data_IF_734185260824
#
_entry.id   IF_734185260824
#
_cell.length_a   1.000
_cell.length_b   1.000
_cell.length_c   1.000
_cell.angle_alpha   90.00
_cell.angle_beta   90.00
_cell.angle_gamma   90.00
#
_symmetry.space_group_name_H-M   'P 1'
#
loop_
_entity.id
_entity.type
_entity.pdbx_description
1 polymer ?
#
# COMPACT_ATOMS: atom_id res chain seq x y z
N UNK A 1 -4.47 64.22 -30.24
CA UNK A 1 -5.83 64.64 -29.45
C UNK A 1 -5.73 63.36 -28.38
N UNK A 2 -5.52 63.12 -26.96
CA UNK A 2 -4.50 63.91 -26.20
C UNK A 2 -3.69 62.65 -25.21
N UNK A 3 -3.35 62.71 -24.21
CA UNK A 3 -2.99 61.41 -23.44
C UNK A 3 -3.79 61.46 -22.35
N UNK A 4 -2.67 60.28 -21.41
CA UNK A 4 -4.02 60.07 -20.20
C UNK A 4 -3.30 60.71 -18.72
N UNK A 5 -2.96 59.93 -17.74
CA UNK A 5 -4.13 60.07 -16.85
C UNK A 5 -3.57 60.53 -14.93
N UNK A 6 -4.17 61.01 -14.05
CA UNK A 6 -3.96 61.45 -12.70
C UNK A 6 -4.13 60.76 -11.57
N UNK A 7 -2.75 60.57 -11.24
CA UNK A 7 -2.27 60.25 -9.99
C UNK A 7 -2.53 60.84 -8.80
N UNK A 8 -2.53 60.63 -7.76
CA UNK A 8 -2.43 61.35 -6.61
C UNK A 8 -3.01 59.99 -5.30
N UNK A 9 -2.07 59.72 -4.44
CA UNK A 9 -0.70 60.39 -3.56
C UNK A 9 -0.19 59.26 -2.43
N UNK A 10 1.03 59.16 -2.50
CA UNK A 10 1.62 58.36 -1.63
C UNK A 10 1.66 59.31 0.16
N UNK A 11 1.28 57.90 0.96
CA UNK A 11 1.89 58.67 2.07
C UNK A 11 2.56 57.41 3.22
N UNK A 12 3.45 57.91 3.37
CA UNK A 12 4.64 56.81 4.51
C UNK A 12 4.27 57.08 5.94
N UNK A 13 4.38 56.15 6.40
CA UNK A 13 4.87 56.44 7.88
C UNK A 13 4.90 55.42 8.15
N UNK A 14 5.72 54.38 8.67
CA UNK A 14 6.82 54.87 9.85
C UNK A 14 6.32 54.41 11.28
N UNK A 15 7.33 53.38 11.35
CA UNK A 15 7.72 52.47 12.96
C UNK A 15 7.39 53.04 14.43
N UNK A 16 6.72 52.90 15.42
CA UNK A 16 7.35 52.77 16.36
C UNK A 16 7.08 51.51 17.36
N UNK A 17 7.97 50.86 17.99
CA UNK A 17 7.56 49.79 19.22
C UNK A 17 7.09 50.43 20.34
N UNK A 18 6.37 50.30 21.42
CA UNK A 18 7.15 50.50 22.55
C UNK A 18 7.22 49.39 23.40
N UNK A 19 8.20 49.33 24.63
CA UNK A 19 9.05 48.41 25.21
C UNK A 19 8.16 48.07 26.31
N UNK A 20 8.36 46.90 27.19
CA UNK A 20 8.02 46.71 28.21
C UNK A 20 7.40 47.16 29.44
N UNK A 21 5.98 46.38 29.95
CA UNK A 21 6.08 45.94 31.29
C UNK A 21 5.93 44.39 31.68
N UNK A 22 6.74 44.21 32.69
CA UNK A 22 6.54 42.83 33.52
C UNK A 22 5.70 43.05 34.44
N UNK A 23 4.81 41.57 34.16
CA UNK A 23 4.36 40.88 35.52
C UNK A 23 3.95 39.40 35.37
N UNK A 24 5.29 38.62 36.30
CA UNK A 24 4.81 37.56 37.16
C UNK A 24 4.22 36.69 37.02
N UNK A 25 4.97 35.39 36.95
CA UNK A 25 4.69 34.15 37.78
C UNK A 25 3.22 33.53 37.45
N UNK A 26 3.31 32.46 37.22
CA UNK A 26 2.96 31.17 37.72
C UNK A 26 2.63 30.53 36.56
N UNK A 27 4.25 29.10 36.00
CA UNK A 27 3.77 28.00 35.43
C UNK A 27 3.81 26.68 36.32
N UNK A 28 2.61 26.01 36.75
CA UNK A 28 2.58 24.97 37.58
C UNK A 28 3.43 23.90 36.49
N UNK A 29 4.75 23.54 38.04
CA UNK A 29 5.25 22.10 37.20
C UNK A 29 5.05 20.82 36.92
N UNK A 30 4.77 20.23 35.92
CA UNK A 30 4.33 19.09 35.57
C UNK A 30 5.31 18.23 36.28
N UNK A 31 5.32 17.96 36.78
CA UNK A 31 6.24 16.60 37.60
C UNK A 31 6.97 15.69 36.78
N UNK A 32 8.51 15.73 36.09
CA UNK A 32 9.32 15.17 35.31
C UNK A 32 9.41 13.85 36.29
N UNK A 33 8.94 12.42 36.36
CA UNK A 33 9.15 11.52 37.05
C UNK A 33 11.15 11.50 36.72
N UNK A 34 11.86 11.11 37.57
CA UNK A 34 12.98 11.26 37.23
C UNK A 34 13.39 9.26 37.09
N UNK A 35 13.79 9.29 35.80
CA UNK A 35 14.80 7.93 35.46
C UNK A 35 15.79 7.56 36.46
N UNK A 36 15.10 6.06 37.10
CA UNK A 36 16.43 5.55 37.94
C UNK A 36 16.93 5.06 36.79
N UNK A 37 18.36 4.72 37.01
CA UNK A 37 19.18 3.63 36.02
C UNK A 37 19.08 2.54 36.32
N UNK A 38 18.19 2.03 35.47
CA UNK A 38 17.73 0.47 35.05
C UNK A 38 19.53 -0.40 35.51
N UNK A 39 19.91 -0.75 35.81
CA UNK A 39 21.19 -1.53 36.03
C UNK A 39 20.99 -2.83 34.65
N UNK A 40 21.95 -2.33 34.12
CA UNK A 40 21.97 -3.55 32.90
C UNK A 40 22.31 -4.88 33.20
N UNK A 41 21.26 -5.83 33.53
CA UNK A 41 21.38 -7.33 33.35
C UNK A 41 22.12 -7.95 31.80
N UNK A 42 23.19 -7.87 32.16
CA UNK A 42 23.73 -8.91 31.19
C UNK A 42 23.61 -10.13 31.53
N UNK A 43 22.69 -10.69 30.97
CA UNK A 43 22.34 -12.35 31.11
C UNK A 43 21.97 -12.66 29.49
N UNK A 44 23.09 -13.11 28.67
CA UNK A 44 22.87 -13.74 27.78
C UNK A 44 22.63 -15.06 28.10
N UNK A 45 20.89 -15.44 28.48
CA UNK A 45 20.82 -16.49 28.38
C UNK A 45 20.53 -17.13 27.43
N UNK A 46 21.37 -18.51 26.67
CA UNK A 46 21.48 -19.11 25.45
C UNK A 46 20.25 -19.71 25.50
N UNK A 47 19.35 -19.74 25.44
CA UNK A 47 17.69 -21.01 25.92
C UNK A 47 18.79 -22.06 23.93
N UNK A 48 19.14 -22.72 24.41
CA UNK A 48 19.53 -23.78 23.61
C UNK A 48 18.24 -24.66 23.47
N UNK A 49 17.51 -24.44 22.69
CA UNK A 49 16.28 -25.47 22.45
C UNK A 49 17.11 -25.98 21.33
N UNK A 50 17.55 -27.09 20.90
CA UNK A 50 17.11 -28.65 20.40
C UNK A 50 15.82 -28.61 20.03
N UNK A 51 15.45 -28.35 19.67
CA UNK A 51 14.36 -28.85 18.27
C UNK A 51 14.89 -29.52 17.13
N UNK A 52 14.51 -30.73 17.03
CA UNK A 52 14.95 -31.75 15.79
C UNK A 52 14.16 -31.17 15.25
N UNK A 53 14.44 -31.16 13.51
CA UNK A 53 13.29 -31.41 12.42
C UNK A 53 12.97 -29.50 11.95
N UNK A 54 13.97 -29.34 11.39
CA UNK A 54 13.04 -28.18 10.86
C UNK A 54 14.31 -27.45 9.71
N UNK A 55 15.12 -28.12 9.19
CA UNK A 55 16.72 -26.99 9.28
C UNK A 55 16.52 -26.03 7.66
N UNK A 56 15.48 -27.21 7.02
CA UNK A 56 15.37 -26.56 5.74
C UNK A 56 14.66 -25.43 5.28
N UNK A 57 13.36 -25.41 5.95
CA UNK A 57 12.48 -24.21 5.89
C UNK A 57 13.41 -22.75 6.24
N UNK A 58 13.78 -22.80 7.87
CA UNK A 58 14.60 -21.64 8.22
C UNK A 58 15.85 -21.25 7.49
N UNK A 59 16.32 -22.01 6.48
CA UNK A 59 17.82 -21.46 5.63
C UNK A 59 17.03 -20.80 4.02
N UNK A 60 16.03 -21.84 3.83
CA UNK A 60 15.18 -20.75 2.46
C UNK A 60 14.71 -19.76 2.94
N UNK A 61 14.04 -19.75 4.05
CA UNK A 61 13.24 -18.07 4.29
C UNK A 61 14.56 -16.99 4.66
N UNK A 62 15.88 -17.13 5.24
CA UNK A 62 16.91 -16.76 5.81
C UNK A 62 17.73 -15.96 4.33
N UNK A 63 17.63 -17.29 3.03
CA UNK A 63 17.84 -16.95 2.26
C UNK A 63 17.21 -16.26 1.19
N UNK A 64 16.34 -16.16 1.12
CA UNK A 64 14.97 -15.37 0.53
C UNK A 64 14.88 -13.67 1.23
N UNK A 65 15.13 -13.21 2.39
CA UNK A 65 14.77 -12.52 2.95
C UNK A 65 16.60 -11.64 2.25
N UNK A 66 17.79 -12.12 2.23
CA UNK A 66 19.02 -11.96 2.21
C UNK A 66 18.78 -11.52 0.42
N UNK A 67 18.22 -12.41 -0.20
CA UNK A 67 18.23 -11.70 -1.83
C UNK A 67 17.31 -10.75 -1.86
N UNK A 68 16.14 -10.47 -1.23
CA UNK A 68 15.34 -9.32 -1.19
C UNK A 68 15.79 -8.31 -0.46
N UNK A 69 16.90 -8.17 0.53
CA UNK A 69 17.71 -7.25 1.21
C UNK A 69 18.80 -6.80 0.09
N UNK A 70 18.86 -7.23 -0.72
CA UNK A 70 20.43 -7.50 -1.72
C UNK A 70 19.53 -6.80 -3.29
N UNK A 71 18.02 -7.05 -3.58
CA UNK A 71 17.07 -6.36 -4.23
C UNK A 71 17.51 -5.25 -3.97
N UNK A 72 16.63 -4.48 -2.84
CA UNK A 72 16.24 -3.30 -1.84
C UNK A 72 17.82 -2.65 -2.44
N UNK A 73 19.07 -3.03 -2.18
CA UNK A 73 20.31 -1.99 -2.37
C UNK A 73 20.56 -1.96 -3.81
N UNK A 74 20.07 -2.76 -4.54
CA UNK A 74 20.15 -2.67 -6.14
C UNK A 74 19.42 -1.46 -6.32
N UNK A 75 18.33 -1.53 -6.45
CA UNK A 75 16.96 -0.08 -6.54
C UNK A 75 17.88 0.72 -5.84
N UNK A 76 18.14 0.95 -4.74
CA UNK A 76 18.35 2.22 -4.02
C UNK A 76 19.67 2.93 -4.77
N UNK A 77 20.37 1.84 -5.30
CA UNK A 77 21.69 2.15 -6.12
C UNK A 77 21.01 2.58 -7.42
N UNK A 78 20.07 2.05 -7.90
CA UNK A 78 19.41 2.83 -9.46
C UNK A 78 18.96 3.99 -9.26
N UNK A 79 18.27 4.15 -8.11
CA UNK A 79 17.63 5.49 -7.65
C UNK A 79 19.13 6.55 -7.60
N UNK A 80 19.91 6.38 -6.57
CA UNK A 80 21.07 6.83 -6.57
C UNK A 80 22.17 7.19 -7.70
N UNK A 81 21.98 6.49 -8.45
CA UNK A 81 22.77 7.14 -10.11
C UNK A 81 21.60 7.61 -11.04
N UNK A 82 20.51 7.76 -10.27
CA UNK A 82 19.52 8.39 -11.28
C UNK A 82 19.02 7.65 -12.46
N UNK A 83 19.33 6.41 -12.78
CA UNK A 83 19.06 5.40 -13.85
C UNK A 83 17.18 5.09 -14.04
N UNK A 84 16.99 5.41 -13.14
CA UNK A 84 15.89 5.26 -12.52
C UNK A 84 15.10 6.57 -11.88
N UNK A 85 14.26 7.40 -12.34
CA UNK A 85 14.11 8.43 -12.19
C UNK A 85 13.34 8.28 -11.19
N UNK A 86 13.02 9.22 -9.59
CA UNK A 86 12.08 8.92 -8.59
C UNK A 86 10.81 10.01 -8.98
N UNK A 87 9.53 9.69 -8.93
CA UNK A 87 8.49 10.74 -9.24
C UNK A 87 7.88 11.04 -8.19
N UNK A 88 7.12 12.03 -7.71
CA UNK A 88 6.25 11.77 -6.19
C UNK A 88 4.60 11.46 -6.90
N UNK A 89 3.20 11.26 -6.35
CA UNK A 89 2.17 10.77 -7.46
C UNK A 89 1.93 11.98 -7.92
N UNK A 90 1.94 13.03 -7.49
CA UNK A 90 1.70 14.53 -7.67
C UNK A 90 2.35 14.84 -8.85
N UNK A 91 3.74 15.15 -8.91
CA UNK A 91 4.31 14.99 -9.89
C UNK A 91 4.34 13.93 -11.21
N UNK A 92 4.29 13.05 -10.96
CA UNK A 92 3.91 11.90 -12.01
C UNK A 92 2.44 12.05 -12.54
N UNK A 93 1.15 12.71 -11.95
CA UNK A 93 0.35 13.19 -12.29
C UNK A 93 -0.09 14.16 -13.26
N UNK A 94 1.06 15.18 -12.92
CA UNK A 94 1.54 16.55 -13.86
C UNK A 94 2.07 16.02 -14.67
N UNK A 95 3.27 15.29 -14.87
CA UNK A 95 3.86 15.04 -16.37
C UNK A 95 3.03 13.87 -16.87
N UNK A 96 2.24 13.30 -16.58
CA UNK A 96 1.38 12.34 -17.59
C UNK A 96 0.39 13.05 -18.45
N UNK A 97 -0.37 14.23 -17.60
CA UNK A 97 -1.08 15.18 -17.86
C UNK A 97 -0.61 16.46 -19.06
N UNK A 98 0.43 16.50 -18.78
CA UNK A 98 0.95 17.76 -19.19
C UNK A 98 2.11 17.05 -21.05
N UNK A 99 2.86 15.90 -20.62
CA UNK A 99 3.50 15.03 -21.76
C UNK A 99 3.10 13.73 -22.15
N UNK A 100 3.26 13.57 -23.72
CA UNK A 100 2.65 12.16 -24.06
C UNK A 100 3.70 11.05 -23.45
N UNK A 101 3.53 11.17 -22.24
CA UNK A 101 4.68 10.09 -21.50
C UNK A 101 3.54 8.98 -21.15
N UNK A 102 3.99 7.47 -21.57
CA UNK A 102 3.04 6.48 -21.24
C UNK A 102 3.03 5.87 -19.41
N UNK A 103 1.75 5.95 -19.07
CA UNK A 103 1.63 5.57 -17.73
C UNK A 103 1.44 3.87 -17.79
N UNK A 104 2.59 3.63 -16.93
CA UNK A 104 2.27 1.56 -17.27
C UNK A 104 2.06 1.32 -16.02
N UNK A 105 0.81 0.49 -15.91
CA UNK A 105 0.27 -0.07 -14.33
C UNK A 105 1.02 -1.32 -14.24
N UNK A 106 1.05 -1.70 -13.32
CA UNK A 106 1.56 -2.85 -13.40
C UNK A 106 1.54 -4.03 -12.77
N UNK A 107 0.32 -3.57 -11.77
CA UNK A 107 -0.64 -4.18 -10.93
C UNK A 107 -1.01 -5.43 -11.31
N UNK A 108 -1.48 -6.37 -10.31
CA UNK A 108 -2.47 -7.66 -11.05
C UNK A 108 -3.55 -7.23 -10.90
N UNK A 109 -4.37 -8.13 -11.84
CA UNK A 109 -5.44 -7.99 -12.30
C UNK A 109 -6.48 -7.89 -11.89
N UNK A 110 -6.13 -8.09 -10.14
CA UNK A 110 -7.72 -7.94 -9.09
C UNK A 110 -8.07 -6.77 -8.25
N UNK A 111 -6.31 -5.78 -8.50
CA UNK A 111 -6.55 -4.33 -7.92
C UNK A 111 -6.59 -3.46 -9.07
N UNK A 112 -6.38 -4.01 -10.61
CA UNK A 112 -6.51 -3.11 -11.47
C UNK A 112 -7.93 -2.94 -12.10
N UNK A 113 -8.66 -3.89 -11.87
CA UNK A 113 -10.68 -4.25 -11.57
C UNK A 113 -11.26 -2.94 -10.51
N UNK A 114 -10.77 -2.71 -9.56
CA UNK A 114 -11.37 -1.95 -8.68
C UNK A 114 -11.12 -0.55 -8.85
N UNK A 115 -10.06 -0.10 -9.73
CA UNK A 115 -9.29 1.28 -9.67
C UNK A 115 -8.11 1.00 -10.63
N UNK A 116 -8.45 2.27 -11.53
CA UNK A 116 -6.83 2.34 -12.49
C UNK A 116 -7.08 3.64 -13.15
N UNK A 117 -5.85 4.63 -13.45
CA UNK A 117 -5.22 6.00 -14.10
C UNK A 117 -6.10 5.70 -15.28
N UNK A 118 -7.04 6.72 -15.98
CA UNK A 118 -7.20 6.94 -17.17
C UNK A 118 -6.04 6.92 -18.28
N UNK A 119 -6.11 6.16 -19.22
CA UNK A 119 -5.53 6.14 -20.13
C UNK A 119 -4.12 5.31 -19.92
N UNK A 120 -4.20 5.13 -18.81
CA UNK A 120 -2.85 4.31 -18.24
C UNK A 120 -3.20 2.65 -19.03
N UNK A 121 -1.76 2.35 -19.86
CA UNK A 121 -1.59 0.64 -20.09
C UNK A 121 -1.49 -0.16 -18.96
N UNK A 122 -1.95 -1.22 -19.13
CA UNK A 122 -1.71 -2.42 -18.35
C UNK A 122 -0.43 -3.53 -18.98
N UNK A 123 0.20 -3.84 -17.63
CA UNK A 123 0.73 -4.56 -18.30
C UNK A 123 1.59 -5.37 -17.06
N UNK A 124 0.79 -6.86 -16.39
CA UNK A 124 1.04 -6.95 -15.22
C UNK A 124 2.32 -7.63 -14.81
N UNK A 125 3.00 -7.44 -13.79
CA UNK A 125 4.34 -8.18 -13.38
C UNK A 125 4.08 -9.42 -12.79
N UNK A 126 3.46 -9.30 -12.10
CA UNK A 126 2.34 -10.47 -11.03
C UNK A 126 1.08 -10.49 -11.18
N UNK A 127 0.74 -11.77 -11.75
CA UNK A 127 -1.02 -11.69 -12.20
C UNK A 127 -1.13 -13.18 -10.70
N UNK A 128 -2.49 -13.41 -10.95
CA UNK A 128 -3.45 -14.23 -9.96
C UNK A 128 -3.09 -15.79 -10.32
N UNK A 129 -2.46 -16.68 -9.76
CA UNK A 129 -2.26 -18.17 -10.43
C UNK A 129 -3.89 -18.51 -10.27
N UNK A 130 -4.03 -18.66 -11.58
CA UNK A 130 -5.22 -19.69 -11.77
C UNK A 130 -4.73 -21.04 -11.99
N UNK A 131 -4.03 -21.80 -12.39
CA UNK A 131 -3.16 -23.02 -12.21
C UNK A 131 -3.94 -23.68 -10.75
N UNK A 132 -4.69 -24.74 -11.23
CA UNK A 132 -4.79 -25.81 -10.47
C UNK A 132 -3.70 -26.61 -10.01
N UNK A 133 -2.88 -26.66 -10.89
CA UNK A 133 -1.71 -27.49 -9.98
C UNK A 133 -1.72 -27.93 -8.64
N UNK A 134 -1.29 -29.50 -8.40
CA UNK A 134 -0.97 -29.39 -6.94
C UNK A 134 -0.14 -29.23 -5.95
N UNK A 135 0.72 -28.40 -6.33
CA UNK A 135 1.69 -27.49 -6.13
C UNK A 135 1.11 -26.36 -6.16
N UNK A 136 0.54 -25.60 -6.51
CA UNK A 136 0.14 -24.09 -6.28
C UNK A 136 -1.48 -24.35 -5.38
N UNK A 137 -2.08 -25.51 -5.09
CA UNK A 137 -2.80 -25.93 -4.35
C UNK A 137 -2.42 -26.00 -2.78
N UNK A 138 -1.49 -26.52 -2.67
CA UNK A 138 -0.81 -26.57 -1.44
C UNK A 138 -0.25 -24.78 -0.92
N UNK A 139 0.13 -24.28 -2.10
CA UNK A 139 0.29 -22.60 -1.78
C UNK A 139 -0.71 -21.86 -1.91
N UNK A 140 -1.56 -22.05 -2.52
CA UNK A 140 -3.25 -21.04 -1.93
C UNK A 140 -3.73 -21.48 -1.05
N UNK A 141 -3.76 -22.87 -0.31
CA UNK A 141 -3.98 -23.24 1.09
C UNK A 141 -3.38 -22.93 2.32
N UNK A 142 -1.78 -22.63 2.04
CA UNK A 142 -1.00 -22.38 2.90
C UNK A 142 -1.31 -20.64 2.95
N UNK A 143 -1.09 -19.77 2.00
CA UNK A 143 -1.41 -18.95 1.90
C UNK A 143 -3.14 -17.80 2.56
N UNK A 144 -4.42 -19.17 2.46
CA UNK A 144 -5.47 -19.15 2.96
C UNK A 144 -5.22 -19.43 4.25
N UNK A 145 -4.47 -19.95 5.06
CA UNK A 145 -4.08 -20.47 6.47
C UNK A 145 -3.38 -19.05 7.05
N UNK A 146 -2.46 -18.69 6.78
CA UNK A 146 -1.46 -17.52 6.93
C UNK A 146 -2.07 -15.64 7.11
N UNK A 147 -3.98 -15.99 6.33
CA UNK A 147 -4.10 -14.97 6.75
C UNK A 147 -4.63 -14.30 5.27
N UNK A 148 -4.38 -14.85 3.96
CA UNK A 148 -4.80 -14.72 2.74
C UNK A 148 -6.55 -14.05 2.58
N UNK A 149 -7.30 -14.78 2.91
CA UNK A 149 -8.30 -14.88 3.59
C UNK A 149 -8.83 -13.19 4.07
N UNK A 150 -7.95 -13.22 5.14
CA UNK A 150 -8.41 -11.85 5.30
C UNK A 150 -7.89 -10.69 4.98
N UNK A 151 -6.97 -10.73 4.98
CA UNK A 151 -5.95 -9.99 3.47
C UNK A 151 -6.72 -9.39 2.17
N UNK A 152 -7.43 -10.28 1.73
CA UNK A 152 -7.78 -10.60 0.59
C UNK A 152 -6.03 -10.87 -0.45
N UNK A 153 -5.11 -11.16 0.20
CA UNK A 153 -4.07 -11.52 -0.40
C UNK A 153 -3.72 -12.78 -1.11
N UNK A 154 -3.96 -12.68 -2.67
CA UNK A 154 -3.78 -14.02 -3.16
C UNK A 154 -2.61 -14.42 -3.58
N UNK A 155 -2.40 -15.64 -3.70
CA UNK A 155 -0.96 -16.55 -4.37
C UNK A 155 -0.76 -15.80 -5.71
N UNK A 156 0.27 -15.21 -6.24
CA UNK A 156 0.55 -14.66 -7.50
C UNK A 156 1.78 -14.94 -7.87
N UNK A 157 1.66 -15.12 -9.37
CA UNK A 157 2.94 -15.66 -10.08
C UNK A 157 3.38 -14.61 -10.87
N UNK A 158 4.74 -14.48 -11.02
CA UNK A 158 5.33 -13.72 -12.02
C UNK A 158 5.43 -14.46 -13.20
N UNK A 159 4.78 -13.22 -13.89
CA UNK A 159 4.91 -12.85 -15.46
C UNK A 159 6.08 -12.98 -16.19
N UNK A 160 6.86 -13.94 -16.65
CA UNK A 160 7.77 -14.26 -17.72
C UNK A 160 8.24 -12.90 -18.60
N UNK A 161 6.54 -12.93 -19.62
CA UNK A 161 6.58 -11.96 -20.48
C UNK A 161 6.22 -10.66 -20.73
N UNK A 162 6.57 -9.93 -19.12
CA UNK A 162 6.17 -9.16 -19.41
C UNK A 162 6.86 -8.33 -19.65
N UNK A 163 8.37 -8.25 -19.47
CA UNK A 163 9.35 -7.51 -20.56
C UNK A 163 8.70 -7.20 -22.53
N UNK A 164 8.80 -8.57 -22.86
CA UNK A 164 8.33 -9.04 -24.21
C UNK A 164 6.61 -7.68 -24.21
N UNK A 165 5.94 -8.28 -23.48
CA UNK A 165 4.35 -7.58 -24.05
C UNK A 165 4.97 -6.23 -23.79
N UNK A 166 6.09 -5.45 -22.77
CA UNK A 166 6.20 -4.21 -22.76
C UNK A 166 7.03 -3.70 -24.33
N UNK A 167 8.13 -4.63 -24.69
CA UNK A 167 8.84 -3.89 -26.08
C UNK A 167 7.58 -4.04 -27.08
N UNK A 168 6.52 -5.07 -27.12
CA UNK A 168 5.59 -4.93 -28.40
C UNK A 168 5.03 -3.73 -28.34
N UNK A 169 4.56 -2.99 -27.36
CA UNK A 169 3.85 -1.73 -26.78
C UNK A 169 4.58 -0.86 -27.08
N UNK A 170 5.74 -1.03 -26.72
CA UNK A 170 6.65 0.58 -26.36
C UNK A 170 7.87 0.51 -27.31
N UNK A 171 8.72 1.22 -27.47
CA UNK A 171 9.96 1.31 -28.00
C UNK A 171 10.80 1.51 -26.70
N UNK A 172 12.01 1.16 -26.93
CA UNK A 172 13.30 1.21 -25.78
C UNK A 172 13.63 2.88 -25.27
N UNK A 173 13.33 3.83 -26.07
CA UNK A 173 13.29 5.25 -26.17
C UNK A 173 12.44 5.98 -25.46
N UNK A 174 11.40 5.02 -25.18
CA UNK A 174 9.98 5.62 -24.93
C UNK A 174 10.06 6.29 -23.12
N UNK A 175 9.69 7.27 -22.98
CA UNK A 175 9.24 7.43 -21.38
C UNK A 175 8.09 7.04 -20.81
N UNK A 176 8.82 6.43 -19.86
CA UNK A 176 7.50 5.29 -19.00
C UNK A 176 7.98 5.41 -17.79
N UNK A 177 6.48 5.68 -17.26
CA UNK A 177 6.47 6.38 -15.50
C UNK A 177 6.08 4.98 -15.31
N UNK A 178 6.23 4.00 -14.27
CA UNK A 178 5.52 2.77 -13.48
C UNK A 178 5.07 3.22 -12.33
N UNK A 179 3.63 2.73 -12.33
CA UNK A 179 2.96 2.86 -10.83
C UNK A 179 2.83 1.37 -10.59
N UNK A 180 2.52 1.27 -9.28
CA UNK A 180 1.98 0.11 -8.57
C UNK A 180 0.85 0.56 -7.19
N UNK A 181 0.46 -0.23 -6.31
CA UNK A 181 0.06 0.46 -5.46
C UNK A 181 0.82 1.48 -4.24
N UNK A 182 1.97 0.56 -3.98
CA UNK A 182 2.42 0.94 -2.68
C UNK A 182 3.94 1.54 -3.62
N UNK A 183 4.61 0.86 -4.99
CA UNK A 183 6.09 1.30 -5.31
C UNK A 183 6.75 0.09 -5.64
N UNK A 184 6.30 -0.56 -4.78
CA UNK A 184 7.41 -1.69 -4.45
C UNK A 184 7.78 -2.85 -5.70
N UNK A 185 6.69 -3.01 -6.32
CA UNK A 185 6.42 -3.41 -7.67
C UNK A 185 6.18 -3.13 -8.19
N UNK A 186 6.61 -1.92 -8.96
CA UNK A 186 6.79 -0.95 -10.25
C UNK A 186 8.57 -0.89 -9.84
N UNK A 187 8.86 -0.52 -8.97
CA UNK A 187 10.58 -0.58 -9.47
C UNK A 187 11.31 -1.93 -9.57
N UNK A 188 10.36 -2.93 -8.87
CA UNK A 188 11.30 -4.18 -9.46
C UNK A 188 11.16 -4.55 -11.09
N UNK A 189 9.95 -3.83 -11.35
CA UNK A 189 9.32 -3.61 -12.97
C UNK A 189 10.72 -2.95 -13.47
N UNK A 190 10.66 -1.84 -13.43
CA UNK A 190 11.80 -0.78 -13.36
C UNK A 190 13.48 -1.33 -13.64
N UNK A 191 13.60 -2.09 -12.65
CA UNK A 191 14.77 -3.34 -12.89
C UNK A 191 14.97 -3.80 -14.43
N UNK A 192 13.56 -4.61 -14.34
CA UNK A 192 13.46 -5.33 -15.42
C UNK A 192 13.46 -4.71 -16.76
N UNK A 193 12.85 -3.72 -17.09
CA UNK A 193 12.60 -2.85 -18.53
C UNK A 193 14.08 -2.34 -18.66
N UNK A 194 14.74 -1.57 -17.35
CA UNK A 194 16.38 -1.37 -17.53
C UNK A 194 17.41 -1.95 -18.20
N UNK A 195 16.97 -3.47 -17.28
CA UNK A 195 17.90 -4.44 -17.92
C UNK A 195 17.61 -4.99 -19.62
N UNK A 196 16.77 -4.72 -19.76
CA UNK A 196 16.17 -4.73 -21.48
C UNK A 196 16.49 -3.89 -22.29
N UNK A 197 17.21 -2.77 -21.72
CA UNK A 197 17.84 -1.79 -22.78
C UNK A 197 16.68 -0.51 -22.71
N UNK A 198 15.48 -0.39 -21.95
CA UNK A 198 14.72 0.84 -21.80
C UNK A 198 15.62 2.27 -20.83
N UNK A 199 15.56 3.23 -21.96
CA UNK A 199 16.84 4.44 -21.33
C UNK A 199 15.46 4.88 -20.17
N UNK A 200 14.64 5.29 -20.30
CA UNK A 200 14.14 6.47 -19.79
C UNK A 200 12.83 5.82 -18.73
N UNK A 201 12.85 5.58 -17.36
CA UNK A 201 12.28 4.99 -16.80
C UNK A 201 12.05 5.81 -15.40
N UNK A 202 10.49 6.03 -14.85
CA UNK A 202 10.32 6.74 -14.11
C UNK A 202 9.45 6.08 -13.20
N UNK A 203 9.79 6.13 -11.45
CA UNK A 203 8.86 5.25 -10.52
C UNK A 203 8.50 6.41 -9.88
N UNK A 204 7.04 5.70 -9.64
CA UNK A 204 6.47 6.46 -8.99
C UNK A 204 6.50 6.39 -6.99
N UNK A 205 7.10 7.03 -6.66
CA UNK A 205 7.21 6.52 -4.82
C UNK A 205 5.71 6.63 -4.54
N UNK A 206 5.54 5.86 -3.26
CA UNK A 206 4.69 5.34 -2.73
C UNK A 206 3.28 4.30 -3.49
N UNK A 207 3.35 4.57 -5.03
CA UNK A 207 2.72 4.20 -5.77
C UNK A 207 1.10 4.79 -5.50
N UNK A 208 -0.02 4.06 -6.17
CA UNK A 208 -1.14 4.93 -6.08
C UNK A 208 -1.82 5.06 -4.65
N UNK A 209 -1.36 4.23 -4.21
CA UNK A 209 -1.97 4.32 -2.60
C UNK A 209 -1.28 5.91 -1.81
N UNK A 210 -0.11 6.29 -2.41
CA UNK A 210 -0.02 7.44 -2.19
C UNK A 210 -0.42 8.58 -2.98
N UNK A 211 -1.38 8.52 -4.34
CA UNK A 211 -1.70 9.79 -4.56
C UNK A 211 -3.11 9.97 -3.85
N UNK A 212 -3.26 11.57 -4.17
CA UNK A 212 -4.79 11.92 -3.70
C UNK A 212 -5.51 11.67 -5.00
N UNK A 213 -6.89 12.30 -4.63
CA UNK A 213 -7.79 11.82 -6.30
C UNK A 213 -7.35 12.78 -6.94
N UNK A 214 -7.33 13.99 -6.94
CA UNK A 214 -6.66 15.10 -7.81
C UNK A 214 -5.26 14.57 -8.43
N UNK A 215 -4.42 13.79 -8.34
CA UNK A 215 -3.66 14.09 -8.87
C UNK A 215 -3.66 12.94 -10.42
N UNK A 216 -4.32 12.22 -10.36
CA UNK A 216 -4.68 11.33 -11.39
C UNK A 216 -6.31 10.95 -11.48
N UNK A 217 -6.58 10.90 -12.81
CA UNK A 217 -8.16 10.94 -13.32
C UNK A 217 -8.25 9.59 -13.18
N UNK A 218 -8.55 8.96 -12.28
CA UNK A 218 -9.29 7.60 -11.91
C UNK A 218 -10.44 7.14 -12.86
N UNK A 219 -10.40 6.02 -12.79
CA UNK A 219 -11.59 4.96 -13.74
C UNK A 219 -11.46 4.13 -12.35
N UNK A 220 -13.07 3.56 -12.08
CA UNK A 220 -12.88 2.19 -11.44
C UNK A 220 -14.17 2.59 -10.06
N UNK A 221 -14.72 1.83 -9.48
CA UNK A 221 -15.65 2.27 -8.57
C UNK A 221 -15.03 2.72 -7.11
N UNK A 222 -13.90 2.26 -7.31
CA UNK A 222 -13.45 2.41 -5.54
C UNK A 222 -12.07 3.85 -5.79
N UNK A 223 -11.30 3.96 -4.67
CA UNK A 223 -10.32 4.82 -4.67
C UNK A 223 -9.44 4.25 -4.39
N UNK A 224 -8.25 5.12 -5.08
CA UNK A 224 -6.87 4.10 -5.64
C UNK A 224 -5.96 3.53 -3.85
N UNK A 225 -6.49 4.51 -2.72
CA UNK A 225 -6.03 4.31 -2.20
C UNK A 225 -6.51 2.87 -0.91
N UNK A 226 -7.56 2.06 -1.36
CA UNK A 226 -8.47 1.25 -1.20
C UNK A 226 -8.30 -0.13 -2.33
N UNK A 227 -8.17 0.32 -3.81
CA UNK A 227 -8.04 -0.41 -4.60
C UNK A 227 -7.06 -1.76 -4.67
N UNK A 228 -5.94 -1.73 -3.19
CA UNK A 228 -5.18 -2.28 -2.75
C UNK A 228 -5.35 -3.62 -1.85
N UNK A 229 -6.55 -3.12 -1.23
CA UNK A 229 -7.13 -3.58 0.13
C UNK A 229 -7.93 -4.81 -0.38
N UNK A 230 -8.05 -6.15 0.41
CA UNK A 230 -8.83 -7.23 -0.13
C UNK A 230 -9.38 -7.50 1.30
N UNK A 231 -10.32 -8.92 0.70
CA UNK A 231 -10.77 -9.95 1.68
C UNK A 231 -11.51 -9.66 3.03
N UNK A 232 -11.46 -10.11 3.83
CA UNK A 232 -12.38 -9.97 5.33
C UNK A 232 -12.62 -8.50 5.64
N UNK A 233 -10.95 -8.53 5.89
CA UNK A 233 -10.65 -6.77 6.07
C UNK A 233 -10.96 -5.73 5.27
N UNK A 234 -11.08 -5.52 4.33
CA UNK A 234 -11.92 -4.84 3.03
C UNK A 234 -13.35 -4.62 3.57
N UNK A 235 -14.24 -6.02 4.04
CA UNK A 235 -15.32 -5.86 4.57
C UNK A 235 -15.80 -5.33 5.74
N UNK A 236 -15.13 -5.48 6.84
CA UNK A 236 -15.36 -5.35 7.95
C UNK A 236 -14.56 -3.13 7.84
N UNK A 237 -13.64 -2.85 6.81
CA UNK A 237 -13.01 -1.76 7.19
C UNK A 237 -11.87 -1.52 8.33
N UNK A 238 -11.33 -2.75 8.88
CA UNK A 238 -10.57 -3.18 9.87
C UNK A 238 -8.90 -1.91 9.10
N UNK A 239 -8.78 -1.91 7.80
CA UNK A 239 -7.24 -1.50 7.61
C UNK A 239 -7.17 0.07 8.02
N UNK A 240 -5.93 0.31 8.39
CA UNK A 240 -5.62 1.76 8.55
C UNK A 240 -6.34 2.65 7.32
N UNK A 241 -6.02 2.50 6.22
CA UNK A 241 -6.06 3.20 5.25
C UNK A 241 -8.13 3.16 5.15
N UNK A 242 -8.61 2.33 5.14
CA UNK A 242 -10.34 2.34 5.18
C UNK A 242 -11.01 3.20 6.97
N UNK A 243 -9.72 3.16 8.07
CA UNK A 243 -10.06 3.83 9.19
C UNK A 243 -9.78 5.68 8.65
N UNK A 244 -8.83 5.88 7.81
CA UNK A 244 -8.45 6.90 7.26
C UNK A 244 -9.25 8.09 6.74
N UNK A 245 -10.07 6.77 5.79
CA UNK A 245 -11.28 7.36 4.97
C UNK A 245 -12.38 7.43 5.71
N UNK A 246 -12.85 6.66 6.56
CA UNK A 246 -13.83 6.66 7.41
C UNK A 246 -13.69 7.93 8.04
N UNK A 247 -12.52 8.27 8.58
CA UNK A 247 -12.19 9.92 9.41
C UNK A 247 -12.86 11.11 8.30
N UNK A 248 -12.31 10.59 7.17
CA UNK A 248 -12.94 12.15 6.08
C UNK A 248 -14.32 11.72 5.81
N UNK A 249 -15.02 10.63 5.64
CA UNK A 249 -16.20 10.70 5.09
C UNK A 249 -16.73 10.65 5.73
N UNK A 250 -16.67 11.03 7.32
CA UNK A 250 -17.75 11.10 8.41
C UNK A 250 -18.62 9.78 8.90
N UNK A 251 -19.64 10.03 10.03
CA UNK A 251 -20.54 9.12 10.69
C UNK A 251 -21.27 8.28 9.83
N UNK A 252 -21.53 8.18 8.77
CA UNK A 252 -22.53 7.24 7.74
C UNK A 252 -21.31 6.25 7.39
N UNK A 253 -19.85 6.23 6.82
CA UNK A 253 -19.26 4.89 7.21
C UNK A 253 -18.60 4.36 8.04
N UNK A 254 -18.96 4.87 9.19
CA UNK A 254 -18.57 4.16 10.50
C UNK A 254 -19.51 3.38 10.80
N UNK A 255 -20.91 3.65 10.88
CA UNK A 255 -22.06 2.98 10.65
C UNK A 255 -22.39 2.12 10.20
N UNK A 256 -21.80 2.03 8.79
CA UNK A 256 -21.73 1.39 7.86
C UNK A 256 -20.83 0.21 7.96
N UNK A 257 -19.70 0.27 8.72
CA UNK A 257 -18.98 -0.76 9.35
C UNK A 257 -18.89 -1.26 10.91
N UNK A 258 -19.63 -1.14 11.09
CA UNK A 258 -20.36 -1.05 12.55
C UNK A 258 -21.52 -2.04 12.12
N UNK A 259 -22.41 -1.95 11.63
CA UNK A 259 -23.59 -2.82 10.86
C UNK A 259 -23.43 -3.94 10.42
N UNK A 260 -22.36 -3.99 9.60
CA UNK A 260 -21.70 -4.96 9.07
C UNK A 260 -21.37 -6.05 10.21
N UNK A 261 -20.19 -5.57 11.01
CA UNK A 261 -19.95 -6.38 12.20
C UNK A 261 -20.68 -6.72 13.06
N UNK A 262 -22.03 -6.35 13.32
CA UNK A 262 -23.48 -6.95 14.22
C UNK A 262 -24.00 -7.66 13.74
N UNK A 263 -23.64 -7.79 12.03
CA UNK A 263 -24.72 -8.39 11.38
C UNK A 263 -23.54 -9.96 11.14
N UNK A 264 -22.67 -9.69 11.59
CA UNK A 264 -21.72 -10.66 11.49
C UNK A 264 -22.09 -12.10 12.81
N UNK A 265 -21.85 -10.62 13.85
CA UNK A 265 -22.08 -11.21 15.37
C UNK A 265 -23.67 -12.16 15.23
N UNK A 266 -24.78 -11.30 14.73
CA UNK A 266 -26.26 -12.02 14.92
C UNK A 266 -26.16 -13.58 14.00
N UNK A 267 -25.38 -13.45 12.50
CA UNK A 267 -25.22 -14.47 11.72
C UNK A 267 -24.62 -15.77 12.67
N UNK A 268 -23.83 -15.20 13.31
CA UNK A 268 -22.57 -16.25 13.82
C UNK A 268 -23.52 -17.04 14.98
N UNK A 269 -24.31 -16.29 15.60
CA UNK A 269 -25.09 -16.75 16.97
C UNK A 269 -26.24 -17.43 15.83
N UNK A 270 -26.89 -17.02 14.73
CA UNK A 270 -27.71 -17.91 14.76
C UNK A 270 -26.95 -18.99 13.93
N UNK A 271 -26.09 -19.06 13.67
CA UNK A 271 -25.45 -20.52 13.02
C UNK A 271 -25.19 -21.54 14.22
N UNK A 272 -25.01 -20.49 15.03
CA UNK A 272 -24.50 -21.32 16.52
C UNK A 272 -25.47 -22.11 16.72
N UNK A 273 -26.90 -21.48 17.22
CA UNK A 273 -28.16 -22.28 17.67
C UNK A 273 -28.49 -23.17 16.70
N UNK A 274 -28.09 -23.08 15.12
CA UNK A 274 -28.75 -24.12 14.14
C UNK A 274 -27.79 -24.93 14.02
N UNK A 275 -26.22 -25.23 14.33
CA UNK A 275 -25.93 -26.21 14.69
C UNK A 275 -25.81 -27.46 15.78
N UNK A 276 -26.64 -26.77 17.02
CA UNK A 276 -26.93 -27.17 18.07
C UNK A 276 -27.78 -28.06 17.86
N UNK A 277 -29.49 -27.26 16.85
CA UNK A 277 -30.18 -27.98 16.41
C UNK A 277 -30.19 -29.33 15.98
N UNK A 278 -29.17 -29.36 15.29
CA UNK A 278 -28.58 -30.43 14.20
C UNK A 278 -28.75 -31.74 14.93
N UNK A 279 -27.43 -31.59 16.01
CA UNK A 279 -27.38 -32.67 16.56
C UNK A 279 -28.16 -33.58 17.15
N UNK A 280 -29.47 -33.30 17.78
CA UNK A 280 -31.07 -34.33 18.11
C UNK A 280 -31.53 -34.61 16.63
N UNK A 281 -31.08 -34.00 15.54
CA UNK A 281 -31.98 -34.32 14.24
C UNK A 281 -30.86 -35.56 13.51
N UNK A 282 -29.77 -35.62 13.91
CA UNK A 282 -29.09 -36.45 13.47
C UNK A 282 -29.56 -37.82 14.43
N UNK A 283 -29.42 -37.72 15.65
CA UNK A 283 -29.75 -38.59 16.29
C UNK A 283 -31.28 -39.87 16.03
N UNK A 284 -32.42 -39.16 15.42
CA UNK A 284 -33.22 -39.44 14.75
C UNK A 284 -33.19 -40.14 13.28
N UNK A 285 -31.95 -39.84 12.89
CA UNK A 285 -31.53 -40.59 11.39
C UNK A 285 -30.71 -41.71 11.47
N UNK A 286 -29.87 -42.37 12.79
CA UNK A 286 -29.49 -43.23 13.04
C UNK A 286 -30.90 -44.85 13.06
N UNK A 287 -30.58 -45.58 11.85
CA UNK A 287 -31.39 -46.54 11.93
C UNK A 287 -30.65 -47.34 12.82
N UNK A 288 -32.03 -48.16 13.91
CA UNK A 288 -31.88 -49.02 14.94
C UNK A 288 -31.40 -50.20 14.47
#
# INVERSE_FOLDING_TARGET
MAAPPLSLARRVAGASSPAAAAHSSSCPRYFRPRLLPSKRWSGVVKMGAAVGGGQGGEEEETRQAKEMAAARRRWETLIREQKIKTLTPREAGYTFKLTDKVLLDVRPSNERQKAWVKGSTWIPVFDVDTSSDLNGLSKKAFNFMIGGWWSGSSTMSFNKNFVQQTEEKFSKDADIILVCQKGLRSIAAAEQLYNAGFKILFWVQGGLEAAEEEDFEREGSQPFKLAGIGGVSEFFGWTDQQRAQAAKEGWGYRLLFTGRLVGAIVLADALFVGAQSIGPLLQQLQPH
#
